data_IF_255020107901
#
_entry.id   IF_255020107901
#
_cell.length_a   1.000
_cell.length_b   1.000
_cell.length_c   1.000
_cell.angle_alpha   90.00
_cell.angle_beta   90.00
_cell.angle_gamma   90.00
#
_symmetry.space_group_name_H-M   'P 1'
#
loop_
_entity.id
_entity.type
_entity.pdbx_description
1 polymer ?
#
# COMPACT_ATOMS: atom_id res chain seq x y z
N UNK A 1 1.74 -8.67 8.77
CA UNK A 1 0.84 -7.28 8.02
C UNK A 1 2.02 -6.25 8.76
N UNK A 2 2.01 -4.73 8.29
CA UNK A 2 2.01 -3.22 8.43
C UNK A 2 1.32 -2.59 7.68
N UNK A 3 0.60 -1.60 8.97
CA UNK A 3 -0.53 -0.63 8.62
C UNK A 3 -0.36 0.91 9.88
N UNK A 4 -0.53 1.83 8.92
CA UNK A 4 -0.17 2.82 9.84
C UNK A 4 1.26 3.86 9.80
N UNK A 5 2.09 3.11 9.36
CA UNK A 5 3.40 3.47 9.17
C UNK A 5 3.72 5.04 9.34
N UNK A 6 3.08 5.72 8.38
CA UNK A 6 3.16 6.70 8.22
C UNK A 6 4.58 7.68 7.93
N UNK A 7 5.63 7.19 7.03
CA UNK A 7 6.35 7.51 6.71
C UNK A 7 6.36 8.58 6.86
N UNK A 8 6.96 9.68 6.84
CA UNK A 8 7.12 11.29 6.03
C UNK A 8 7.09 11.98 7.36
N UNK A 9 6.33 11.75 8.82
CA UNK A 9 5.86 12.80 9.62
C UNK A 9 7.49 13.31 10.31
N UNK A 10 7.92 12.11 10.69
CA UNK A 10 9.54 12.50 11.37
C UNK A 10 10.65 11.76 10.84
N UNK A 11 11.55 12.17 10.60
CA UNK A 11 12.60 11.34 9.89
C UNK A 11 12.97 10.54 10.98
N UNK A 12 13.19 10.46 12.48
CA UNK A 12 13.65 9.48 13.96
C UNK A 12 12.27 7.98 13.74
N UNK A 13 11.23 8.35 13.83
CA UNK A 13 10.47 7.38 13.63
C UNK A 13 10.11 6.84 12.52
N UNK A 14 10.45 7.15 10.96
CA UNK A 14 11.17 5.99 9.87
C UNK A 14 12.21 5.61 10.00
N UNK A 15 12.61 6.16 10.45
CA UNK A 15 14.22 4.89 10.99
C UNK A 15 13.58 4.14 12.05
N UNK A 16 13.17 4.33 12.85
CA UNK A 16 12.67 3.07 14.02
C UNK A 16 11.85 2.26 13.38
N UNK A 17 10.77 2.50 12.48
CA UNK A 17 9.93 1.93 11.76
C UNK A 17 10.48 0.54 10.63
N UNK A 18 11.65 1.64 10.04
CA UNK A 18 12.31 0.36 8.96
C UNK A 18 13.31 -0.75 9.95
N UNK A 19 13.83 -0.34 11.24
CA UNK A 19 14.51 -1.26 12.43
C UNK A 19 13.48 -1.93 12.97
N UNK A 20 12.20 -1.95 13.07
CA UNK A 20 11.31 -2.55 13.29
C UNK A 20 10.94 -3.62 12.31
N UNK A 21 10.24 -3.30 11.29
CA UNK A 21 10.05 -4.13 9.79
C UNK A 21 11.45 -5.13 10.04
N UNK A 22 12.41 -4.71 9.83
CA UNK A 22 13.35 -5.43 9.12
C UNK A 22 13.77 -6.58 11.15
N UNK A 23 13.47 -6.02 11.89
CA UNK A 23 13.56 -7.03 12.90
C UNK A 23 12.50 -7.86 12.61
N UNK A 24 10.92 -7.48 12.31
CA UNK A 24 9.90 -8.99 12.05
C UNK A 24 10.23 -9.71 11.25
N UNK A 25 10.66 -8.95 10.05
CA UNK A 25 11.18 -10.17 8.86
C UNK A 25 12.38 -11.45 9.25
N UNK A 26 12.83 -11.02 10.00
CA UNK A 26 14.38 -11.82 10.82
C UNK A 26 13.10 -12.53 11.65
N UNK A 27 12.57 -12.72 12.12
CA UNK A 27 11.73 -13.28 13.25
C UNK A 27 10.57 -13.99 12.80
N UNK A 28 9.84 -13.78 11.47
CA UNK A 28 8.86 -14.62 11.09
C UNK A 28 8.84 -15.26 10.29
N UNK A 29 10.08 -14.46 9.23
CA UNK A 29 10.20 -15.36 7.97
C UNK A 29 8.84 -15.42 6.90
N UNK A 30 8.55 -13.92 6.71
CA UNK A 30 7.15 -14.19 6.29
C UNK A 30 7.17 -14.34 4.74
N UNK A 31 6.46 -15.55 3.65
CA UNK A 31 6.50 -15.74 2.15
C UNK A 31 5.37 -14.14 1.73
N UNK A 32 5.15 -13.54 2.55
CA UNK A 32 3.98 -12.19 1.86
C UNK A 32 4.07 -11.39 2.97
N UNK A 33 4.27 -10.06 2.56
CA UNK A 33 4.13 -8.46 3.67
C UNK A 33 2.86 -8.14 2.63
N UNK A 34 2.45 -7.44 3.81
CA UNK A 34 1.06 -7.19 3.31
C UNK A 34 0.80 -5.69 3.71
N UNK A 35 1.04 -4.23 3.51
CA UNK A 35 1.44 -3.22 3.38
C UNK A 35 -0.17 -2.51 3.44
N UNK A 36 -1.15 -2.57 4.41
CA UNK A 36 -2.67 -2.17 4.31
C UNK A 36 -2.44 -0.58 4.60
N UNK A 37 -2.76 0.32 3.88
CA UNK A 37 -2.88 1.73 3.78
C UNK A 37 -2.11 2.46 4.97
N UNK A 38 -2.04 3.51 4.89
CA UNK A 38 -1.23 4.50 5.34
C UNK A 38 0.23 4.39 5.72
N UNK A 39 0.57 4.12 4.74
CA UNK A 39 2.11 4.19 4.40
C UNK A 39 3.14 5.44 4.68
N UNK A 40 2.18 6.56 4.06
CA UNK A 40 2.72 7.74 3.93
C UNK A 40 2.01 8.36 4.82
N UNK A 41 2.30 9.77 5.05
CA UNK A 41 2.02 10.92 5.94
C UNK A 41 1.23 11.96 4.48
N UNK A 42 0.53 12.04 3.75
CA UNK A 42 0.62 13.14 2.86
C UNK A 42 0.10 14.54 3.32
N UNK A 43 0.11 14.72 4.82
CA UNK A 43 -0.49 15.97 5.51
C UNK A 43 1.46 16.85 5.91
N UNK A 44 2.41 15.82 6.06
CA UNK A 44 3.37 15.68 5.96
C UNK A 44 4.68 16.50 4.56
N UNK A 45 3.46 16.39 3.66
CA UNK A 45 4.55 16.41 2.47
C UNK A 45 4.58 17.92 1.91
N UNK A 46 4.37 19.09 3.30
CA UNK A 46 4.03 20.59 3.50
C UNK A 46 4.79 21.72 2.06
N UNK A 47 6.40 20.66 1.85
CA UNK A 47 6.68 21.67 1.01
C UNK A 47 6.49 21.75 -0.68
N UNK A 48 5.99 20.39 -1.21
CA UNK A 48 5.29 19.83 -2.37
C UNK A 48 3.99 20.46 -2.18
N UNK A 49 3.47 20.12 -1.32
CA UNK A 49 1.72 21.05 -1.21
C UNK A 49 2.04 22.16 -1.78
N UNK A 50 2.83 22.76 -1.46
CA UNK A 50 3.02 24.67 -1.13
C UNK A 50 3.03 24.70 -3.33
N UNK A 51 4.02 23.63 -3.82
CA UNK A 51 4.29 23.36 -5.24
C UNK A 51 3.12 22.74 -5.95
N UNK A 52 2.21 22.20 -5.60
CA UNK A 52 1.21 21.26 -6.26
C UNK A 52 1.69 20.16 -7.40
N UNK A 53 3.05 19.18 -6.80
CA UNK A 53 3.57 18.36 -7.52
C UNK A 53 3.99 17.76 -6.39
N UNK A 54 3.74 17.13 -5.61
CA UNK A 54 4.37 15.81 -4.69
C UNK A 54 5.13 14.46 -4.58
N UNK A 55 5.13 14.22 -6.41
CA UNK A 55 5.24 12.80 -6.80
C UNK A 55 6.96 12.72 -6.07
N UNK A 56 7.79 13.06 -6.59
CA UNK A 56 8.99 12.58 -5.95
C UNK A 56 9.11 12.67 -4.55
N UNK A 57 8.19 13.19 -3.39
CA UNK A 57 8.21 12.96 -2.16
C UNK A 57 7.58 11.63 -1.74
N UNK A 58 6.22 11.37 -2.23
CA UNK A 58 6.32 10.43 -2.09
C UNK A 58 6.62 8.66 -3.11
N UNK A 59 7.68 9.00 -4.02
CA UNK A 59 8.46 8.23 -4.49
C UNK A 59 9.50 8.32 -3.49
N UNK A 60 9.60 8.52 -2.69
CA UNK A 60 11.18 8.88 -2.04
C UNK A 60 10.48 8.06 -0.59
N UNK A 61 9.14 8.51 -0.14
CA UNK A 61 8.57 7.57 0.89
C UNK A 61 8.65 6.31 0.78
N UNK A 62 7.52 5.89 -0.47
CA UNK A 62 7.65 4.93 -1.21
C UNK A 62 8.91 3.60 -0.94
N UNK A 63 10.74 4.38 -1.50
CA UNK A 63 11.58 3.95 -0.93
C UNK A 63 11.69 3.44 0.42
N UNK A 64 11.11 4.35 0.88
CA UNK A 64 11.70 3.88 2.58
C UNK A 64 11.19 2.76 2.69
N UNK A 65 9.50 3.26 3.01
CA UNK A 65 8.81 1.90 3.47
C UNK A 65 8.86 0.43 2.81
N UNK A 66 9.36 0.78 1.53
CA UNK A 66 9.62 -0.70 0.69
C UNK A 66 11.05 -1.53 1.11
N UNK A 67 11.86 -0.49 1.19
CA UNK A 67 13.14 -0.60 1.79
C UNK A 67 13.44 -1.91 2.25
N UNK A 68 13.03 -2.49 3.39
CA UNK A 68 13.38 -3.54 4.46
C UNK A 68 12.64 -4.85 3.62
N UNK A 69 11.54 -4.64 2.79
CA UNK A 69 11.18 -6.29 2.00
C UNK A 69 11.92 -6.55 0.80
N UNK A 70 12.43 -5.24 0.36
CA UNK A 70 13.43 -5.60 -0.94
C UNK A 70 14.90 -5.86 -0.51
N UNK A 71 15.05 -5.27 0.08
CA UNK A 71 16.24 -5.85 1.07
C UNK A 71 16.54 -7.52 1.09
N UNK A 72 15.32 -7.79 1.72
CA UNK A 72 14.96 -9.10 2.64
C UNK A 72 14.46 -10.22 1.13
N UNK A 73 14.34 -9.45 0.23
CA UNK A 73 13.78 -10.21 -0.59
C UNK A 73 12.27 -10.90 -0.64
N UNK A 74 11.42 -10.29 0.22
CA UNK A 74 9.96 -11.11 0.68
C UNK A 74 8.92 -10.36 -0.35
N UNK A 75 8.15 -11.06 -1.50
CA UNK A 75 7.00 -10.45 -2.14
C UNK A 75 5.99 -10.00 -0.65
N UNK A 76 5.81 -8.39 -1.74
CA UNK A 76 4.63 -7.70 -1.08
C UNK A 76 3.97 -6.90 -1.71
N UNK A 77 2.88 -6.68 -1.24
CA UNK A 77 1.60 -6.20 -1.75
C UNK A 77 0.78 -4.90 -0.66
N UNK A 78 0.63 -4.00 -1.79
CA UNK A 78 -0.03 -2.81 -0.63
C UNK A 78 -1.66 -2.36 -1.19
N UNK A 79 -1.86 -2.05 -0.58
CA UNK A 79 -3.15 -1.10 -0.66
C UNK A 79 -3.04 0.35 -0.40
N UNK A 80 -4.06 1.40 -0.75
CA UNK A 80 -3.51 2.70 -0.51
C UNK A 80 -4.98 3.44 0.31
N UNK A 81 -4.45 3.74 1.70
CA UNK A 81 -5.00 4.20 2.47
C UNK A 81 -5.35 5.81 1.80
N UNK A 82 -6.03 6.74 3.31
CA UNK A 82 -6.53 7.52 2.68
C UNK A 82 -5.23 8.92 3.63
N UNK A 83 -4.12 8.40 3.99
CA UNK A 83 -3.01 9.25 4.12
C UNK A 83 -2.07 9.01 2.83
N UNK A 84 -2.26 7.61 2.57
CA UNK A 84 -1.49 7.69 0.91
C UNK A 84 -1.86 8.56 -0.53
N UNK A 85 -3.38 9.12 -0.52
CA UNK A 85 -3.80 9.82 -1.41
C UNK A 85 -2.93 11.04 -1.18
N UNK A 86 -2.35 11.59 -2.76
CA UNK A 86 -1.43 12.83 -2.69
C UNK A 86 -2.44 14.17 -2.93
N UNK A 87 -3.05 14.30 -1.45
CA UNK A 87 -3.89 15.53 -1.57
C UNK A 87 -5.09 15.94 -2.78
N UNK A 88 -4.28 17.40 -3.22
CA UNK A 88 -5.41 17.34 -4.27
C UNK A 88 -5.00 16.81 -5.61
N UNK A 89 -4.27 15.68 -5.75
CA UNK A 89 -4.33 14.77 -6.95
C UNK A 89 -5.10 13.94 -7.39
N UNK A 90 -5.90 14.08 -8.40
CA UNK A 90 -6.80 12.91 -8.49
C UNK A 90 -6.93 11.64 -8.83
N UNK A 91 -5.80 11.28 -8.27
CA UNK A 91 -4.96 9.84 -8.79
C UNK A 91 -4.11 9.30 -8.02
N UNK A 92 -4.20 8.48 -6.92
CA UNK A 92 -3.13 8.07 -6.20
C UNK A 92 -2.69 6.81 -6.73
N UNK A 93 -3.35 6.03 -7.94
CA UNK A 93 -2.75 4.79 -9.08
C UNK A 93 -1.47 5.65 -9.14
N UNK A 94 -1.09 6.44 -9.02
CA UNK A 94 0.25 6.67 -9.98
C UNK A 94 1.87 6.15 -9.17
N UNK A 95 1.58 5.81 -7.55
CA UNK A 95 2.34 5.36 -6.79
C UNK A 95 2.19 3.62 -6.92
N UNK A 96 0.87 3.70 -7.65
CA UNK A 96 0.91 2.07 -7.45
C UNK A 96 1.54 1.33 -8.52
N UNK A 97 1.43 2.57 -9.68
CA UNK A 97 1.87 2.06 -10.96
C UNK A 97 3.34 2.39 -10.63
N UNK A 98 4.15 3.07 -10.39
CA UNK A 98 5.38 3.32 -9.81
C UNK A 98 5.93 2.23 -9.27
N UNK A 99 5.06 1.61 -8.21
CA UNK A 99 5.07 0.60 -7.65
C UNK A 99 5.17 -0.84 -8.66
N UNK A 100 4.50 -0.88 -9.13
CA UNK A 100 4.37 -2.29 -10.62
C UNK A 100 5.42 -2.27 -11.16
N UNK A 101 6.08 -0.67 -11.89
CA UNK A 101 7.46 -0.67 -12.61
C UNK A 101 8.36 -0.61 -12.00
N UNK A 102 8.64 -0.46 -10.66
CA UNK A 102 9.92 -0.85 -9.72
C UNK A 102 10.08 -1.33 -8.97
N UNK A 103 9.25 -2.26 -8.23
CA UNK A 103 9.13 -2.94 -7.30
C UNK A 103 9.28 -4.17 -7.38
N UNK A 104 10.63 -4.90 -7.63
CA UNK A 104 10.71 -6.52 -8.42
C UNK A 104 9.87 -7.51 -7.37
N UNK A 105 9.76 -6.84 -6.28
CA UNK A 105 8.72 -8.21 -5.68
C UNK A 105 7.27 -8.08 -5.47
N UNK A 106 7.13 -6.83 -5.49
CA UNK A 106 5.57 -6.68 -5.78
C UNK A 106 4.93 -7.39 -6.49
N UNK A 107 3.30 -7.66 -5.27
CA UNK A 107 1.86 -8.34 -6.41
C UNK A 107 0.77 -7.17 -6.54
N UNK A 108 1.53 -5.88 -6.01
CA UNK A 108 0.44 -4.90 -6.11
C UNK A 108 -0.50 -4.75 -7.35
N UNK A 109 -1.33 -4.39 -7.62
CA UNK A 109 -2.07 -4.00 -9.04
C UNK A 109 -3.01 -2.72 -8.67
N UNK A 110 -2.72 -2.16 -9.61
CA UNK A 110 -4.03 -0.99 -9.26
C UNK A 110 -5.18 -1.34 -9.74
N UNK A 111 -6.31 -0.57 -8.92
CA UNK A 111 -7.46 -1.02 -9.05
C UNK A 111 -8.17 -0.91 -10.98
N UNK A 112 -8.97 -1.71 -11.11
CA UNK A 112 -9.30 -1.20 -12.55
C UNK A 112 -9.47 -0.30 -12.49
N UNK A 113 -10.52 -0.03 -14.11
CA UNK A 113 -11.15 1.30 -14.86
C UNK A 113 -12.44 1.32 -14.18
N UNK A 114 -13.00 2.47 -13.61
CA UNK A 114 -14.42 2.47 -12.83
C UNK A 114 -14.58 1.76 -11.34
N UNK A 115 -13.83 1.42 -10.47
CA UNK A 115 -13.20 0.82 -8.84
C UNK A 115 -12.81 2.35 -8.56
N UNK A 116 -13.31 2.40 -7.51
CA UNK A 116 -12.97 3.59 -6.61
C UNK A 116 -11.19 2.72 -5.77
N UNK A 117 -10.64 3.94 -5.61
CA UNK A 117 -9.37 3.62 -4.61
C UNK A 117 -8.14 3.27 -5.39
N UNK A 118 -6.79 3.71 -5.40
CA UNK A 118 -5.17 3.44 -5.92
C UNK A 118 -5.81 2.03 -6.44
N UNK A 119 -5.33 1.28 -5.02
CA UNK A 119 -5.09 -0.07 -5.15
C UNK A 119 -6.01 -1.65 -4.76
N UNK A 120 -6.81 -1.56 -5.31
CA UNK A 120 -8.13 -2.64 -5.03
C UNK A 120 -8.32 -3.81 -5.90
N UNK A 121 -7.67 -4.88 -5.11
CA UNK A 121 -7.64 -6.14 -5.85
C UNK A 121 -7.94 -7.24 -5.17
N UNK A 122 -7.39 -8.55 -6.17
CA UNK A 122 -7.17 -9.62 -4.78
C UNK A 122 -5.85 -10.43 -5.34
N UNK A 123 -5.25 -11.05 -4.38
CA UNK A 123 -4.24 -12.48 -4.43
C UNK A 123 -4.70 -13.50 -4.53
N UNK A 124 -5.00 -14.65 -5.59
CA UNK A 124 -4.64 -16.24 -5.25
C UNK A 124 -3.49 -16.56 -4.22
N UNK A 125 -3.93 -17.40 -3.40
CA UNK A 125 -2.73 -17.96 -3.12
C UNK A 125 -3.22 -19.53 -3.33
N UNK A 126 -2.34 -20.31 -3.66
CA UNK A 126 -2.10 -21.92 -3.93
C UNK A 126 -1.43 -22.34 -3.50
N UNK A 127 -1.70 -23.81 -2.66
CA UNK A 127 -0.76 -24.93 -2.79
C UNK A 127 0.72 -24.58 -2.97
N UNK A 128 1.26 -24.99 -2.26
CA UNK A 128 3.20 -25.08 -2.07
C UNK A 128 2.94 -26.42 -3.12
N UNK A 129 2.40 -27.48 -3.26
CA UNK A 129 2.05 -28.82 -4.10
C UNK A 129 1.78 -28.55 -4.91
N UNK A 130 2.81 -29.14 -6.13
CA UNK A 130 2.04 -29.25 -7.50
C UNK A 130 0.92 -29.54 -7.98
N UNK A 131 0.37 -30.60 -7.46
CA UNK A 131 -1.19 -31.60 -7.68
C UNK A 131 -2.16 -30.81 -7.38
N UNK A 132 -1.90 -29.47 -6.77
CA UNK A 132 -3.03 -28.45 -6.45
C UNK A 132 -2.88 -26.96 -7.10
N UNK A 133 -2.19 -26.89 -7.99
CA UNK A 133 -1.87 -25.34 -8.38
C UNK A 133 -3.19 -24.83 -9.43
N UNK A 134 -4.03 -25.80 -9.65
CA UNK A 134 -5.18 -25.19 -10.87
C UNK A 134 -6.45 -24.57 -10.06
N UNK A 135 -6.16 -24.22 -8.90
CA UNK A 135 -7.36 -23.77 -7.85
C UNK A 135 -6.99 -22.94 -6.79
N UNK A 136 -7.12 -21.81 -6.68
CA UNK A 136 -6.37 -21.29 -5.36
C UNK A 136 -6.70 -21.85 -3.90
N UNK A 137 -6.45 -21.69 -3.19
CA UNK A 137 -6.71 -22.19 -1.74
C UNK A 137 -7.46 -21.21 -0.76
N UNK A 138 -6.70 -20.52 -1.23
CA UNK A 138 -7.24 -18.82 -0.74
C UNK A 138 -7.16 -17.63 -1.20
N UNK A 139 -8.16 -16.44 -1.22
CA UNK A 139 -7.88 -15.17 -1.99
C UNK A 139 -7.86 -14.09 -0.62
N UNK A 140 -6.82 -13.44 -0.91
CA UNK A 140 -6.57 -12.38 -0.07
C UNK A 140 -7.32 -10.90 -0.85
N UNK A 141 -8.48 -10.30 -0.41
CA UNK A 141 -9.00 -9.05 -0.82
C UNK A 141 -8.07 -8.00 -0.36
N UNK A 142 -7.37 -7.36 -1.20
CA UNK A 142 -6.86 -6.27 -0.93
C UNK A 142 -7.40 -4.66 -1.14
N UNK A 143 -8.24 -4.01 -0.33
CA UNK A 143 -9.40 -3.33 -0.02
C UNK A 143 -8.86 -1.90 1.02
N UNK A 144 -8.89 -0.95 0.38
CA UNK A 144 -8.93 0.09 2.31
C UNK A 144 -10.29 1.29 1.39
N UNK A 145 -10.78 1.53 2.88
CA UNK A 145 -11.90 1.92 2.40
C UNK A 145 -11.89 3.72 1.86
N UNK A 146 -10.99 4.19 2.21
CA UNK A 146 -10.13 5.79 1.67
C UNK A 146 -10.81 6.75 2.50
N UNK A 147 -11.37 7.64 2.18
CA UNK A 147 -10.66 8.68 3.12
C UNK A 147 -12.30 9.50 3.92
N UNK A 148 -13.23 9.68 3.30
CA UNK A 148 -14.35 10.46 4.24
C UNK A 148 -15.71 10.59 2.96
N UNK A 149 -16.71 10.32 4.58
CA UNK A 149 -18.32 10.33 3.64
C UNK A 149 -18.40 8.98 2.87
N UNK A 150 -18.58 8.24 3.32
CA UNK A 150 -18.97 6.64 2.52
C UNK A 150 -20.92 7.71 2.53
N UNK A 151 -21.26 7.81 1.12
CA UNK A 151 -22.14 7.72 0.91
C UNK A 151 -23.39 9.13 1.64
N UNK A 152 -22.43 9.92 1.64
CA UNK A 152 -23.48 10.69 2.72
C UNK A 152 -23.03 10.81 4.11
N UNK A 153 -22.77 10.00 4.92
CA UNK A 153 -22.27 9.25 5.95
C UNK A 153 -21.33 10.18 6.60
N UNK A 154 -21.58 10.97 7.46
CA UNK A 154 -20.13 11.68 8.00
C UNK A 154 -19.04 10.68 8.61
N UNK A 155 -17.93 10.65 8.60
CA UNK A 155 -16.83 9.97 9.16
C UNK A 155 -16.14 9.32 8.04
N UNK A 156 -14.78 8.49 8.58
CA UNK A 156 -14.06 7.62 7.66
C UNK A 156 -15.34 6.96 6.62
N UNK A 157 -14.35 6.71 5.45
CA UNK A 157 -15.37 6.23 4.32
C UNK A 157 -15.63 4.72 4.87
N UNK A 158 -15.91 3.76 3.70
CA UNK A 158 -16.57 2.32 3.63
C UNK A 158 -16.02 1.86 2.23
N UNK A 159 -16.11 0.54 2.07
CA UNK A 159 -16.10 -0.09 1.12
C UNK A 159 -17.27 -0.24 0.00
N UNK A 160 -16.68 0.57 -0.87
CA UNK A 160 -17.73 0.58 -1.78
C UNK A 160 -18.33 -0.69 -2.53
N UNK A 161 -19.73 -0.41 -3.21
CA UNK A 161 -20.28 -1.71 -3.74
C UNK A 161 -19.76 -2.22 -4.85
N UNK A 162 -18.56 -0.79 -5.49
CA UNK A 162 -17.89 -1.01 -6.80
C UNK A 162 -16.17 -1.96 -6.28
N UNK A 163 -16.40 -2.13 -4.90
CA UNK A 163 -14.99 -2.40 -4.81
C UNK A 163 -14.91 -3.85 -4.23
N UNK A 164 -16.25 -4.49 -4.00
CA UNK A 164 -16.56 -5.90 -3.55
C UNK A 164 -17.41 -6.22 -4.36
N UNK A 165 -16.86 -7.24 -5.79
CA UNK A 165 -17.86 -7.73 -7.07
C UNK A 165 -17.02 -9.09 -6.65
#
# INVERSE_FOLDING_TARGET
MFVDLHYGENFVTGNLSQAFQRKLLEMEKPDLVVFNGDMSSDYSASSCQASGNCTDWFIDVWKQYTKPVSDAKVPYAITIGNHDAIGNLPDSRFIVKYDQDHGKTSFTRVAPPGIDGGSVYYLPIYASSTASRDRPTAVLWMIDTGDRNCYGVPGYDCAGYDQVQ
#
